data_IF_222454662141
#
_entry.id   IF_222454662141
#
_cell.length_a   1.000
_cell.length_b   1.000
_cell.length_c   1.000
_cell.angle_alpha   90.00
_cell.angle_beta   90.00
_cell.angle_gamma   90.00
#
_symmetry.space_group_name_H-M   'P 1'
#
loop_
_entity.id
_entity.type
_entity.pdbx_description
1 polymer ?
#
# COMPACT_ATOMS: atom_id res chain seq x y z
N UNK A 1 0.09 -8.04 25.89
CA UNK A 1 -0.76 -7.21 25.01
C UNK A 1 0.59 -6.51 24.09
N UNK A 2 0.45 -6.79 23.22
CA UNK A 2 1.11 -6.08 21.87
C UNK A 2 0.58 -4.68 21.80
N UNK A 3 1.15 -3.57 22.28
CA UNK A 3 0.94 -2.22 21.59
C UNK A 3 1.56 -1.72 20.11
N UNK A 4 0.04 -1.70 20.00
CA UNK A 4 -0.04 -1.87 18.02
C UNK A 4 1.12 0.24 17.79
N UNK A 5 0.93 1.09 18.50
CA UNK A 5 1.55 1.86 18.25
C UNK A 5 3.11 2.37 18.58
N UNK A 6 3.70 1.17 19.15
CA UNK A 6 4.85 0.88 18.95
C UNK A 6 5.52 0.60 17.92
N UNK A 7 6.71 1.80 17.05
CA UNK A 7 6.84 1.37 15.43
C UNK A 7 7.66 0.48 15.57
N UNK A 8 7.95 -0.66 14.69
CA UNK A 8 8.93 -1.83 14.33
C UNK A 8 9.91 -1.14 13.32
N UNK A 9 10.74 -2.06 13.19
CA UNK A 9 11.97 -1.63 12.33
C UNK A 9 11.54 -2.74 10.80
N UNK A 10 11.18 -1.96 10.09
CA UNK A 10 11.15 -3.27 8.67
C UNK A 10 12.16 -3.01 7.65
N UNK A 11 12.60 -4.36 6.91
CA UNK A 11 13.54 -4.45 5.92
C UNK A 11 12.98 -4.05 5.04
N UNK A 12 13.62 -3.62 3.82
CA UNK A 12 13.12 -3.14 2.61
C UNK A 12 13.71 -4.25 1.56
N UNK A 13 12.85 -5.75 1.07
CA UNK A 13 13.11 -6.70 0.36
C UNK A 13 13.22 -6.19 -1.02
N UNK A 14 12.16 -5.49 -1.85
CA UNK A 14 12.51 -4.75 -3.03
C UNK A 14 12.10 -3.23 -3.47
N UNK A 15 12.84 -2.61 -4.29
CA UNK A 15 12.08 -1.53 -5.01
C UNK A 15 11.51 -1.47 -6.29
N UNK A 16 10.66 -1.47 -6.24
CA UNK A 16 10.43 -0.85 -8.11
C UNK A 16 9.95 0.48 -8.53
N UNK A 17 10.49 1.10 -9.15
CA UNK A 17 10.44 2.56 -9.70
C UNK A 17 9.62 2.37 -10.80
N UNK A 18 8.39 3.45 -10.69
CA UNK A 18 7.40 3.39 -11.60
C UNK A 18 7.74 4.48 -12.33
N UNK A 19 8.10 5.99 -11.46
CA UNK A 19 8.40 6.95 -12.03
C UNK A 19 9.56 7.84 -11.44
N UNK A 20 9.68 9.20 -11.39
CA UNK A 20 10.52 9.65 -10.99
C UNK A 20 10.88 9.79 -9.57
N UNK A 21 9.01 10.14 -9.27
CA UNK A 21 8.47 10.14 -7.91
C UNK A 21 8.10 9.51 -6.88
N UNK A 22 7.37 8.15 -7.76
CA UNK A 22 6.62 7.05 -7.24
C UNK A 22 7.39 5.52 -7.74
N UNK A 23 7.59 4.92 -6.41
CA UNK A 23 8.66 4.06 -6.06
C UNK A 23 7.45 3.19 -5.15
N UNK A 24 7.52 1.71 -5.42
CA UNK A 24 7.19 0.67 -4.13
C UNK A 24 7.84 0.68 -4.02
N UNK A 25 8.41 0.16 -2.16
CA UNK A 25 8.83 -0.57 -1.59
C UNK A 25 8.10 -1.83 -0.88
N UNK A 26 8.65 -2.89 -1.29
CA UNK A 26 7.99 -4.18 -0.70
C UNK A 26 8.63 -4.80 0.86
N UNK A 27 8.43 -4.24 1.89
CA UNK A 27 8.66 -3.92 3.19
C UNK A 27 8.50 -5.91 3.81
N UNK A 28 9.45 -6.41 4.69
CA UNK A 28 9.13 -7.44 5.13
C UNK A 28 8.28 -7.23 6.42
N UNK A 29 7.10 -7.87 6.40
CA UNK A 29 5.81 -7.92 7.49
C UNK A 29 5.33 -9.45 7.39
N UNK A 30 5.11 -9.53 8.88
CA UNK A 30 4.51 -11.54 8.66
C UNK A 30 3.07 -10.42 10.32
N UNK A 31 2.22 -10.68 9.60
CA UNK A 31 1.01 -10.12 10.54
C UNK A 31 -0.42 -10.22 9.29
N UNK A 32 -1.46 -10.08 9.90
CA UNK A 32 -2.99 -10.00 9.23
C UNK A 32 -2.79 -8.80 8.99
N UNK A 33 -2.90 -8.11 7.44
CA UNK A 33 -3.24 -7.01 7.01
C UNK A 33 -4.17 -7.34 5.78
N UNK A 34 -5.42 -6.19 5.53
CA UNK A 34 -6.51 -6.18 4.68
C UNK A 34 -6.11 -4.79 3.39
N UNK A 35 -6.51 -5.27 2.20
CA UNK A 35 -6.61 -4.14 1.33
C UNK A 35 -7.13 -3.08 2.33
N UNK A 36 -6.80 -2.03 1.46
CA UNK A 36 -7.18 -0.39 2.42
C UNK A 36 -7.03 0.03 3.90
N UNK A 37 -6.25 -0.96 4.42
CA UNK A 37 -5.21 -0.32 5.31
C UNK A 37 -4.19 0.14 4.90
N UNK A 38 -3.39 0.85 5.96
CA UNK A 38 -2.50 1.75 5.83
C UNK A 38 -0.94 1.37 6.74
N UNK A 39 0.00 2.03 7.03
CA UNK A 39 0.85 2.00 7.60
C UNK A 39 1.34 3.16 8.05
N UNK A 40 1.97 4.27 8.97
CA UNK A 40 2.77 5.39 9.29
C UNK A 40 4.07 4.08 9.36
N UNK A 41 4.69 5.02 8.44
CA UNK A 41 6.05 4.97 8.50
C UNK A 41 6.63 6.11 8.46
N UNK A 42 8.17 5.69 9.52
CA UNK A 42 8.67 6.78 9.80
C UNK A 42 10.24 6.65 9.74
N UNK A 43 11.14 8.00 9.72
CA UNK A 43 12.41 7.71 9.92
C UNK A 43 12.98 8.80 11.14
N UNK A 44 13.94 8.36 11.80
CA UNK A 44 13.89 8.90 13.37
C UNK A 44 14.44 10.48 12.39
N UNK A 45 13.97 11.62 13.32
CA UNK A 45 14.33 13.21 13.08
C UNK A 45 13.32 13.99 11.72
N UNK A 46 13.27 12.88 10.93
CA UNK A 46 12.30 13.57 9.54
C UNK A 46 10.77 13.11 9.77
N UNK A 47 10.27 12.75 10.56
CA UNK A 47 8.77 12.47 11.20
C UNK A 47 8.29 11.60 10.39
N UNK A 48 6.89 11.05 10.68
CA UNK A 48 5.85 9.89 10.00
C UNK A 48 5.10 10.58 9.22
N UNK A 49 4.48 9.77 8.20
CA UNK A 49 3.49 9.51 7.49
C UNK A 49 2.63 8.04 6.81
N UNK A 50 1.59 8.48 6.80
CA UNK A 50 0.42 7.65 6.43
C UNK A 50 0.59 7.08 4.90
N UNK A 51 0.93 5.67 4.73
CA UNK A 51 1.05 4.90 3.91
C UNK A 51 0.05 3.95 3.31
N UNK A 52 -0.85 4.15 2.42
CA UNK A 52 -1.77 2.63 2.09
C UNK A 52 -1.10 1.80 1.46
N UNK A 53 -0.71 0.36 1.84
CA UNK A 53 -0.56 -1.05 1.33
C UNK A 53 -1.24 -0.81 -0.25
N UNK A 54 -0.31 -1.43 -0.77
CA UNK A 54 -0.70 -1.70 -2.01
C UNK A 54 -0.40 -3.04 -3.02
N UNK A 55 0.25 -3.79 -1.95
CA UNK A 55 0.14 -5.23 -1.93
C UNK A 55 0.20 -6.09 -0.89
N UNK A 56 -0.16 -7.56 -0.91
CA UNK A 56 0.02 -7.76 0.44
C UNK A 56 0.57 -9.56 -0.37
N UNK A 57 1.62 -9.80 0.55
CA UNK A 57 1.99 -11.27 0.15
C UNK A 57 2.13 -12.16 2.20
N UNK A 58 2.59 -13.35 1.46
CA UNK A 58 2.71 -13.87 2.78
C UNK A 58 3.78 -13.99 3.65
N UNK A 59 4.86 -12.85 3.58
CA UNK A 59 5.74 -12.32 4.50
C UNK A 59 6.46 -10.89 4.16
N UNK A 60 5.46 -9.97 3.43
CA UNK A 60 5.43 -8.91 3.13
C UNK A 60 4.40 -7.93 2.96
N UNK A 61 4.40 -6.45 2.95
CA UNK A 61 3.29 -5.74 2.26
C UNK A 61 3.79 -4.87 1.57
N UNK A 62 3.47 -4.69 0.63
CA UNK A 62 4.34 -3.28 -0.58
C UNK A 62 3.34 -1.87 -0.39
N UNK A 63 4.12 -1.52 -0.46
CA UNK A 63 4.02 0.51 0.20
C UNK A 63 4.27 1.25 -1.24
N UNK A 64 3.47 1.64 -1.70
CA UNK A 64 3.72 2.33 -2.62
C UNK A 64 3.70 3.67 -2.66
N UNK A 65 4.78 4.97 -2.37
CA UNK A 65 5.20 5.94 -2.01
C UNK A 65 5.42 7.13 -2.81
N UNK A 66 4.56 8.10 -2.29
CA UNK A 66 5.30 9.10 -3.31
C UNK A 66 6.55 10.54 -3.03
N UNK A 67 7.31 10.43 -3.41
CA UNK A 67 8.18 11.84 -3.15
C UNK A 67 7.38 13.19 -2.54
N UNK A 68 7.30 13.30 -1.61
CA UNK A 68 5.82 14.67 -1.96
C UNK A 68 6.49 15.58 -0.26
N UNK A 69 7.70 14.98 0.48
CA UNK A 69 7.66 15.86 1.78
C UNK A 69 9.39 14.75 2.19
N UNK A 70 9.39 15.33 3.60
CA UNK A 70 10.69 15.16 4.43
C UNK A 70 11.01 13.66 4.22
N UNK A 71 10.11 12.86 5.11
CA UNK A 71 9.62 11.44 5.98
C UNK A 71 10.18 10.83 3.97
N UNK A 72 9.15 11.12 2.75
CA UNK A 72 9.06 10.00 1.54
C UNK A 72 10.37 10.67 1.19
N UNK A 73 11.03 12.13 1.01
CA UNK A 73 12.43 12.11 0.57
C UNK A 73 12.91 11.43 0.84
N UNK A 74 13.27 11.09 2.19
CA UNK A 74 14.41 10.60 3.03
C UNK A 74 14.02 8.49 2.84
N UNK A 75 13.26 8.58 2.74
CA UNK A 75 12.47 7.16 2.33
C UNK A 75 13.41 6.43 0.62
N UNK A 76 13.45 7.70 -0.33
CA UNK A 76 13.69 7.52 -1.22
C UNK A 76 15.54 7.14 -1.76
N UNK A 77 15.83 8.06 -0.79
CA UNK A 77 17.37 7.85 -0.32
C UNK A 77 17.83 6.48 0.06
N UNK A 78 16.94 5.19 0.39
CA UNK A 78 17.30 4.38 0.69
C UNK A 78 17.36 2.77 -0.09
N UNK A 79 17.80 2.05 -0.12
CA UNK A 79 18.24 0.78 -0.95
C UNK A 79 17.44 -0.53 -0.10
N UNK A 80 17.73 -1.36 -1.02
CA UNK A 80 16.96 -2.60 -0.35
C UNK A 80 17.86 -3.26 0.09
N UNK A 81 17.64 -3.95 1.07
CA UNK A 81 18.25 -4.12 2.45
C UNK A 81 18.27 -3.33 3.57
N UNK A 82 17.91 -1.73 3.10
CA UNK A 82 17.63 -0.84 4.41
C UNK A 82 16.36 -1.07 5.24
N UNK A 83 16.19 -0.28 6.13
CA UNK A 83 15.12 -0.52 7.06
C UNK A 83 14.63 0.66 7.90
N UNK A 84 13.26 0.80 7.76
CA UNK A 84 12.71 2.01 8.43
C UNK A 84 11.66 1.32 9.39
N UNK A 85 11.10 2.69 9.89
CA UNK A 85 10.15 2.21 11.38
C UNK A 85 8.68 2.19 10.44
N UNK A 86 8.25 0.95 11.00
CA UNK A 86 6.24 1.20 10.45
C UNK A 86 5.60 1.10 11.48
N UNK A 87 4.16 1.41 11.59
CA UNK A 87 3.81 1.02 13.00
C UNK A 87 1.99 0.89 12.47
N UNK A 88 1.65 -0.07 12.66
CA UNK A 88 -0.03 -0.23 12.00
C UNK A 88 0.11 -1.99 12.05
N UNK A 89 -1.04 -2.66 11.22
CA UNK A 89 -1.63 -1.94 10.11
C UNK A 89 -3.07 -1.11 11.06
N UNK A 90 -3.40 0.45 10.01
CA UNK A 90 -4.18 0.58 11.05
C UNK A 90 -5.76 0.86 9.69
N UNK A 91 -6.76 0.82 9.92
CA UNK A 91 -8.35 1.74 9.17
C UNK A 91 -8.83 0.10 9.28
N UNK A 92 -9.91 0.19 8.91
CA UNK A 92 -10.78 -1.03 9.15
C UNK A 92 -10.81 -1.99 7.27
N UNK A 93 -9.98 -1.23 6.79
CA UNK A 93 -9.51 -1.98 5.26
C UNK A 93 -11.20 -2.29 4.29
N UNK A 94 -11.08 -3.29 3.45
CA UNK A 94 -11.65 -3.36 2.54
C UNK A 94 -12.40 -4.53 2.57
N UNK A 95 -13.25 -5.48 3.48
CA UNK A 95 -14.04 -6.31 3.89
C UNK A 95 -14.46 -7.30 2.05
N UNK A 96 -13.65 -7.96 1.40
CA UNK A 96 -14.47 -8.64 0.33
C UNK A 96 -15.58 -9.45 0.52
N UNK A 97 -15.70 -9.79 1.27
CA UNK A 97 -17.18 -10.26 1.59
C UNK A 97 -18.51 -9.50 1.24
N UNK A 98 -18.13 -8.39 1.39
CA UNK A 98 -19.13 -7.05 1.06
C UNK A 98 -19.79 -6.90 -0.17
N UNK A 99 -18.96 -7.26 -0.84
CA UNK A 99 -18.97 -7.30 -2.36
C UNK A 99 -19.30 -8.05 -2.96
N UNK A 100 -19.11 -9.65 -2.71
CA UNK A 100 -19.24 -10.62 -3.69
C UNK A 100 -20.87 -10.98 -3.68
N UNK A 101 -20.92 -10.89 -5.65
CA UNK A 101 -22.36 -10.88 -6.03
C UNK A 101 -22.94 -9.65 -6.35
N UNK A 102 -22.28 -8.69 -6.01
CA UNK A 102 -22.46 -7.44 -6.37
C UNK A 102 -21.90 -6.85 -7.94
N UNK A 103 -22.33 -6.01 -8.47
CA UNK A 103 -21.40 -5.44 -9.43
C UNK A 103 -20.78 -4.13 -8.85
N UNK A 104 -19.51 -4.38 -8.87
CA UNK A 104 -18.12 -3.63 -8.21
C UNK A 104 -17.91 -2.86 -9.28
N UNK A 105 -17.78 -1.62 -8.97
CA UNK A 105 -17.39 -0.18 -9.42
C UNK A 105 -16.15 0.65 -8.80
N UNK A 106 -14.60 0.04 -9.24
CA UNK A 106 -13.90 1.17 -8.57
C UNK A 106 -13.46 2.30 -9.31
N UNK A 107 -13.27 3.16 -8.30
CA UNK A 107 -12.86 4.61 -8.63
C UNK A 107 -11.45 5.22 -7.98
N UNK A 108 -10.77 5.62 -8.85
CA UNK A 108 -9.69 5.73 -8.40
C UNK A 108 -8.61 6.81 -9.18
N UNK A 109 -7.62 7.74 -8.51
CA UNK A 109 -7.15 8.56 -9.33
C UNK A 109 -6.04 8.90 -8.33
N UNK A 110 -4.80 8.72 -9.39
CA UNK A 110 -3.31 8.75 -9.07
C UNK A 110 -3.21 7.62 -8.25
N UNK A 111 -2.52 8.44 -6.88
CA UNK A 111 -1.52 7.30 -6.21
C UNK A 111 -2.97 6.55 -4.98
N UNK A 112 -3.95 7.06 -5.43
CA UNK A 112 -5.62 6.61 -4.71
C UNK A 112 -5.38 5.22 -5.34
N UNK A 113 -4.93 4.85 -6.47
CA UNK A 113 -5.32 3.51 -6.80
C UNK A 113 -4.47 2.25 -5.67
N UNK A 114 -3.64 2.86 -5.29
CA UNK A 114 -2.97 2.03 -3.93
C UNK A 114 -3.74 1.31 -2.69
N UNK A 115 -4.40 2.23 -2.48
CA UNK A 115 -5.55 1.48 -1.57
C UNK A 115 -7.00 0.22 -1.96
N UNK A 116 -7.10 0.87 -3.35
CA UNK A 116 -8.12 -0.25 -3.66
C UNK A 116 -7.14 -1.67 -4.85
N UNK A 117 -5.91 -1.36 -5.15
CA UNK A 117 -5.07 -2.09 -6.30
C UNK A 117 -5.73 -3.51 -5.61
N UNK A 118 -5.66 -4.11 -4.25
CA UNK A 118 -5.80 -5.43 -3.80
C UNK A 118 -7.33 -5.89 -3.74
N UNK A 119 -8.13 -5.05 -3.76
CA UNK A 119 -9.55 -5.15 -4.22
C UNK A 119 -9.55 -5.68 -5.69
N UNK A 120 -9.04 -4.77 -6.37
CA UNK A 120 -8.72 -4.97 -7.95
C UNK A 120 -8.47 -6.17 -8.18
N UNK A 121 -7.38 -6.76 -7.75
CA UNK A 121 -6.39 -8.12 -7.93
C UNK A 121 -7.06 -9.16 -7.31
N UNK A 122 -7.62 -9.01 -6.27
CA UNK A 122 -8.85 -10.13 -5.74
C UNK A 122 -9.32 -10.73 -6.80
N UNK A 123 -10.68 -9.35 -6.93
CA UNK A 123 -11.94 -10.10 -7.87
C UNK A 123 -11.58 -10.26 -9.54
N UNK A 124 -10.42 -9.52 -9.99
CA UNK A 124 -9.74 -9.73 -11.16
C UNK A 124 -9.03 -11.29 -11.43
N UNK A 125 -8.98 -11.75 -10.08
CA UNK A 125 -8.38 -13.47 -9.88
C UNK A 125 -9.38 -14.22 -9.71
N UNK A 126 -10.35 -13.66 -9.06
CA UNK A 126 -11.65 -14.30 -8.72
C UNK A 126 -12.92 -14.01 -8.98
N UNK A 127 -13.07 -13.84 -10.47
CA UNK A 127 -14.79 -13.07 -11.54
C UNK A 127 -15.41 -13.91 -10.91
N UNK A 128 -16.04 -14.73 -10.64
CA UNK A 128 -17.27 -15.61 -10.16
C UNK A 128 -17.52 -15.24 -8.72
N UNK A 129 -16.91 -14.46 -8.53
CA UNK A 129 -17.55 -14.20 -6.95
C UNK A 129 -17.89 -12.77 -7.36
N UNK A 130 -18.07 -11.81 -8.68
CA UNK A 130 -18.42 -10.29 -8.32
C UNK A 130 -19.06 -10.86 -9.63
N UNK A 131 -20.61 -10.32 -9.78
CA UNK A 131 -21.21 -10.16 -11.41
C UNK A 131 -20.69 -9.34 -12.03
N UNK A 132 -20.02 -8.29 -11.52
CA UNK A 132 -19.41 -7.60 -12.50
C UNK A 132 -18.17 -6.59 -12.47
N UNK A 133 -16.96 -6.50 -12.68
CA UNK A 133 -15.33 -5.24 -12.04
C UNK A 133 -15.73 -4.40 -12.89
N UNK A 134 -15.87 -3.39 -12.84
CA UNK A 134 -15.39 -2.06 -13.39
C UNK A 134 -14.53 -1.14 -12.64
N UNK A 135 -13.66 -1.11 -13.13
CA UNK A 135 -12.30 -0.03 -12.89
C UNK A 135 -12.24 1.30 -13.93
N UNK A 136 -12.26 2.47 -12.98
CA UNK A 136 -12.19 3.98 -13.74
C UNK A 136 -11.03 4.22 -12.56
N UNK A 137 -9.73 4.72 -13.42
CA UNK A 137 -8.71 4.99 -13.26
C UNK A 137 -7.67 6.00 -13.81
N UNK A 138 -7.60 7.02 -12.84
CA UNK A 138 -7.06 8.52 -13.84
C UNK A 138 -6.10 8.81 -13.03
N UNK A 139 -4.72 9.97 -13.96
CA UNK A 139 -3.99 10.19 -13.69
C UNK A 139 -3.60 11.16 -14.40
N UNK A 140 -2.62 12.10 -14.23
CA UNK A 140 -2.47 13.70 -14.58
C UNK A 140 -1.90 13.47 -15.71
N UNK A 141 -0.97 12.93 -16.09
CA UNK A 141 -0.16 12.50 -17.05
C UNK A 141 0.35 10.81 -17.68
N UNK A 142 0.32 10.84 -19.11
CA UNK A 142 1.32 9.36 -19.04
C UNK A 142 2.37 8.87 -18.11
N UNK A 143 3.24 9.55 -17.56
CA UNK A 143 4.10 9.82 -16.74
C UNK A 143 3.87 9.45 -14.97
N UNK A 144 2.40 9.25 -14.92
CA UNK A 144 2.24 9.35 -13.49
C UNK A 144 2.05 8.17 -13.20
#
# INVERSE_FOLDING_TARGET
>A
MTNEYIPFLSKIKEIVKHTETEYTFRMTYVGEVRPGQFFEVSIPKYGEAPISVSGIGEDYVDLTIRKVGKVTGEIFELNEGSCFFMRGPYGNGFEKENYQGKELIVVAGGTGVSPVRGVISYFGEHPDEVKKLHTILGFKSPSD
#
